data_IF_050137705671
#
_entry.id   IF_050137705671
#
_cell.length_a   1.000
_cell.length_b   1.000
_cell.length_c   1.000
_cell.angle_alpha   90.00
_cell.angle_beta   90.00
_cell.angle_gamma   90.00
#
_symmetry.space_group_name_H-M   'P 1'
#
loop_
_entity.id
_entity.type
_entity.pdbx_description
1 polymer ?
#
# COMPACT_ATOMS: atom_id res chain seq x y z
N UNK A 1 26.09 -12.53 -5.26
CA UNK A 1 25.93 -11.38 -6.47
C UNK A 1 24.91 -12.02 -7.31
N UNK A 2 23.44 -12.04 -6.60
CA UNK A 2 21.78 -13.14 -7.40
C UNK A 2 21.01 -12.28 -6.78
N UNK A 3 21.03 -11.22 -6.47
CA UNK A 3 19.48 -10.57 -5.75
C UNK A 3 19.48 -9.35 -6.38
N UNK A 4 19.52 -9.34 -7.36
CA UNK A 4 19.09 -7.89 -8.62
C UNK A 4 18.53 -7.97 -9.34
N UNK A 5 17.57 -9.42 -9.29
CA UNK A 5 17.27 -9.45 -10.84
C UNK A 5 15.43 -10.26 -10.32
N UNK A 6 14.97 -9.58 -9.33
CA UNK A 6 13.51 -9.60 -8.99
C UNK A 6 13.11 -8.30 -9.62
N UNK A 7 12.64 -8.16 -10.72
CA UNK A 7 12.13 -7.53 -10.89
C UNK A 7 10.74 -6.77 -10.15
N UNK A 8 10.86 -5.67 -9.78
CA UNK A 8 9.76 -4.79 -8.88
C UNK A 8 8.36 -5.48 -9.95
N UNK A 9 7.38 -6.03 -9.11
CA UNK A 9 6.58 -6.82 -9.32
C UNK A 9 5.19 -5.66 -9.53
N UNK A 10 4.84 -5.99 -10.74
CA UNK A 10 3.93 -3.94 -11.36
C UNK A 10 2.62 -3.97 -9.95
N UNK A 11 2.24 -5.05 -9.01
CA UNK A 11 1.20 -4.96 -8.26
C UNK A 11 1.98 -4.34 -7.13
N UNK A 12 3.36 -4.29 -6.54
CA UNK A 12 3.83 -4.18 -5.57
C UNK A 12 3.96 -2.29 -5.21
N UNK A 13 3.24 -2.05 -4.34
CA UNK A 13 3.36 -0.75 -3.94
C UNK A 13 4.61 -0.23 -3.26
N UNK A 14 5.15 0.79 -3.45
CA UNK A 14 6.55 0.93 -3.12
C UNK A 14 6.12 2.46 -1.89
N UNK A 15 6.79 2.81 -1.26
CA UNK A 15 6.77 4.00 -0.16
C UNK A 15 6.69 4.79 -1.04
N UNK A 16 6.16 6.12 -1.23
CA UNK A 16 6.57 7.55 -1.91
C UNK A 16 6.38 7.54 -3.73
N UNK A 17 6.01 6.27 -3.88
CA UNK A 17 5.71 5.74 -5.38
C UNK A 17 4.50 5.81 -5.89
N UNK A 18 3.36 5.73 -5.05
CA UNK A 18 1.62 5.54 -5.25
C UNK A 18 1.11 6.64 -5.57
N UNK A 19 1.04 6.66 -6.77
CA UNK A 19 -0.50 8.19 -7.06
C UNK A 19 -1.71 8.12 -6.14
N UNK A 20 -1.72 9.64 -5.24
CA UNK A 20 -2.96 9.28 -4.73
C UNK A 20 -4.83 9.19 -4.91
N UNK A 21 -4.65 8.92 -6.47
CA UNK A 21 -6.16 8.27 -6.89
C UNK A 21 -5.97 6.59 -7.24
N UNK A 22 -5.09 6.42 -7.35
CA UNK A 22 -4.11 4.91 -7.36
C UNK A 22 -4.49 4.65 -6.22
N UNK A 23 -3.97 4.90 -4.90
CA UNK A 23 -4.01 4.57 -3.69
C UNK A 23 -5.85 4.52 -3.58
N UNK A 24 -6.55 5.73 -3.42
CA UNK A 24 -7.80 5.99 -3.23
C UNK A 24 -8.45 4.61 -3.91
N UNK A 25 -8.29 4.30 -5.22
CA UNK A 25 -9.48 3.48 -5.87
C UNK A 25 -8.93 1.89 -4.67
N UNK A 26 -7.57 1.46 -4.84
CA UNK A 26 -7.32 0.48 -3.79
C UNK A 26 -7.94 0.31 -2.12
N UNK A 27 -8.06 1.40 -2.06
CA UNK A 27 -9.14 1.95 -0.30
C UNK A 27 -10.58 1.56 -0.51
N UNK A 28 -11.09 1.63 -1.83
CA UNK A 28 -12.26 1.47 -2.07
C UNK A 28 -12.91 0.08 -2.21
N UNK A 29 -11.82 -0.35 -2.69
CA UNK A 29 -12.20 -2.18 -3.02
C UNK A 29 -11.96 -2.72 -1.69
N UNK A 30 -11.36 -2.20 -0.44
CA UNK A 30 -10.74 -3.06 0.42
C UNK A 30 -11.87 -3.17 1.83
N UNK A 31 -11.57 -4.03 2.65
CA UNK A 31 -12.27 -3.29 4.13
C UNK A 31 -11.50 -2.29 5.28
N UNK A 32 -10.61 -1.89 4.05
CA UNK A 32 -9.94 -0.79 5.52
C UNK A 32 -11.01 0.60 5.15
N UNK A 33 -11.56 0.78 6.59
CA UNK A 33 -12.46 1.85 6.67
C UNK A 33 -12.20 2.82 7.47
N UNK A 34 -10.96 3.01 8.37
CA UNK A 34 -10.51 3.65 9.50
C UNK A 34 -9.55 4.86 8.52
N UNK A 35 -10.12 6.47 8.42
CA UNK A 35 -9.81 7.56 8.50
C UNK A 35 -8.36 7.50 8.49
N UNK A 36 -8.27 7.24 10.23
CA UNK A 36 -6.75 6.83 10.42
C UNK A 36 -5.77 6.20 9.98
N UNK A 37 -6.77 4.81 9.43
CA UNK A 37 -5.91 4.29 8.92
C UNK A 37 -5.21 4.90 7.48
N UNK A 38 -5.94 5.01 6.40
CA UNK A 38 -6.42 5.62 5.26
C UNK A 38 -5.02 6.81 5.34
N UNK A 39 -5.52 7.76 6.30
CA UNK A 39 -4.33 8.80 6.12
C UNK A 39 -2.67 8.83 6.38
N UNK A 40 -2.66 7.39 7.55
CA UNK A 40 -1.07 6.55 7.84
C UNK A 40 -1.06 6.06 6.27
N UNK A 41 -1.65 5.65 5.66
CA UNK A 41 -0.90 4.57 4.52
C UNK A 41 -1.03 5.70 3.24
N UNK A 42 -1.34 6.62 3.06
CA UNK A 42 -1.44 7.88 2.32
C UNK A 42 -0.02 8.67 2.75
N UNK A 43 0.18 9.21 3.75
CA UNK A 43 1.59 9.57 4.58
C UNK A 43 2.83 8.34 4.22
N UNK A 44 2.84 6.99 4.10
CA UNK A 44 3.77 6.18 3.75
C UNK A 44 3.56 5.78 2.44
N UNK A 45 2.67 5.50 1.39
CA UNK A 45 2.66 5.33 -0.47
C UNK A 45 2.84 6.45 -0.68
N UNK A 46 1.96 7.56 -0.47
CA UNK A 46 2.20 8.91 -1.42
C UNK A 46 3.30 9.65 -0.72
N UNK A 47 3.46 9.87 0.09
CA UNK A 47 3.79 10.67 0.26
C UNK A 47 5.54 10.27 1.04
N UNK A 48 5.76 8.72 1.57
CA UNK A 48 7.36 8.28 1.28
C UNK A 48 7.55 8.58 2.56
N UNK A 49 6.46 8.77 3.88
CA UNK A 49 7.09 9.16 5.28
C UNK A 49 7.66 8.03 6.04
N UNK A 50 8.26 8.00 7.14
CA UNK A 50 9.09 7.11 8.00
C UNK A 50 7.83 6.50 8.82
N UNK A 51 8.23 5.37 8.88
CA UNK A 51 7.23 4.21 9.69
C UNK A 51 6.84 4.72 11.20
N UNK A 52 7.83 5.70 11.52
CA UNK A 52 8.24 6.38 12.89
C UNK A 52 7.21 7.39 13.30
N UNK A 53 7.69 8.43 12.14
CA UNK A 53 6.70 9.55 12.00
C UNK A 53 5.16 9.15 11.89
N UNK A 54 5.03 7.87 10.88
CA UNK A 54 3.63 7.91 10.89
C UNK A 54 2.84 7.13 11.97
N UNK A 55 3.68 6.46 12.39
CA UNK A 55 2.95 5.64 14.07
C UNK A 55 2.45 6.89 15.01
N UNK A 56 3.78 7.91 15.06
CA UNK A 56 3.94 8.97 16.11
C UNK A 56 2.19 9.77 15.70
N UNK A 57 2.30 10.53 14.53
CA UNK A 57 1.63 11.33 13.99
C UNK A 57 -0.05 10.86 14.35
N UNK A 58 0.02 9.57 14.05
CA UNK A 58 -1.28 8.40 13.56
C UNK A 58 -2.30 8.00 15.09
N UNK A 59 -0.95 8.09 15.89
CA UNK A 59 -1.12 7.59 17.22
C UNK A 59 -1.71 5.78 17.11
N UNK A 60 -0.74 5.02 15.98
CA UNK A 60 -0.76 3.72 16.22
C UNK A 60 0.60 3.17 16.21
N UNK A 61 0.05 1.46 16.37
CA UNK A 61 1.92 0.87 17.09
C UNK A 61 2.10 0.49 15.41
N UNK A 62 3.68 0.11 15.74
CA UNK A 62 4.36 -0.12 14.26
C UNK A 62 4.03 -1.61 13.29
N UNK A 63 3.36 -2.59 14.36
CA UNK A 63 2.30 -3.97 14.07
C UNK A 63 1.32 -3.86 13.35
N UNK A 64 0.39 -2.85 13.64
CA UNK A 64 -1.06 -2.21 12.94
C UNK A 64 -0.40 -1.63 11.70
N UNK A 65 0.35 -0.92 11.69
CA UNK A 65 0.67 -0.71 10.14
C UNK A 65 0.83 -0.82 9.25
N UNK A 66 2.10 -2.67 10.02
CA UNK A 66 2.02 -3.41 9.20
C UNK A 66 1.55 -4.57 8.67
N UNK A 67 0.35 -4.37 9.15
CA UNK A 67 -0.71 -5.91 9.09
C UNK A 67 -1.24 -4.74 7.54
N UNK A 68 -1.85 -3.39 7.97
CA UNK A 68 -2.11 -2.39 7.19
C UNK A 68 -1.57 -2.27 5.77
N UNK A 69 -0.23 -2.06 5.91
CA UNK A 69 0.70 -2.36 4.40
C UNK A 69 0.39 -3.30 3.48
N UNK A 70 0.46 -4.61 4.41
CA UNK A 70 0.34 -6.07 3.81
C UNK A 70 -0.94 -6.45 3.56
N UNK A 71 -2.26 -5.50 3.49
CA UNK A 71 -3.67 -5.55 3.53
C UNK A 71 -3.72 -5.33 2.30
N UNK A 72 -3.19 -3.96 2.36
CA UNK A 72 -3.02 -2.69 0.78
C UNK A 72 -2.39 -3.88 -0.36
N UNK A 73 -1.16 -4.46 0.06
CA UNK A 73 -0.50 -4.91 -1.27
C UNK A 73 -1.02 -6.25 -1.50
N UNK A 74 -1.83 -6.84 -1.03
CA UNK A 74 -2.99 -7.99 -0.83
C UNK A 74 -4.00 -7.89 -2.14
N UNK A 75 -4.34 -6.62 -1.57
CA UNK A 75 -5.44 -6.22 -2.70
C UNK A 75 -5.12 -5.49 -3.78
N UNK A 76 -3.41 -5.10 -3.99
CA UNK A 76 -3.10 -4.40 -5.30
C UNK A 76 -2.50 -6.00 -6.13
N UNK A 77 -2.09 -6.87 -5.65
CA UNK A 77 -2.03 -8.16 -6.27
C UNK A 77 -3.15 -9.15 -6.76
N UNK A 78 -4.41 -8.46 -5.70
CA UNK A 78 -5.78 -9.41 -6.40
C UNK A 78 -6.19 -8.52 -7.81
N UNK A 79 -6.16 -7.03 -7.69
CA UNK A 79 -6.00 -6.20 -8.80
C UNK A 79 -5.88 -6.76 -9.68
N UNK A 80 -3.92 -6.88 -9.71
CA UNK A 80 -3.21 -6.94 -10.74
C UNK A 80 -3.53 -8.44 -11.30
N UNK A 81 -3.72 -9.50 -10.72
CA UNK A 81 -4.76 -10.99 -11.54
C UNK A 81 -6.06 -10.62 -11.70
N UNK A 82 -6.70 -10.17 -11.16
CA UNK A 82 -8.09 -9.62 -12.10
C UNK A 82 -7.77 -9.34 -13.59
N UNK A 83 -6.46 -7.80 -13.39
CA UNK A 83 -6.92 -7.11 -14.56
C UNK A 83 -6.22 -7.88 -16.20
N UNK A 84 -5.98 -9.26 -15.39
CA UNK A 84 -4.95 -10.19 -16.29
C UNK A 84 -6.42 -10.68 -17.27
N UNK A 85 -7.51 -11.03 -16.35
CA UNK A 85 -8.39 -11.39 -17.18
C UNK A 85 -9.54 -10.55 -17.76
N UNK A 86 -9.00 -8.90 -17.84
CA UNK A 86 -10.07 -8.10 -18.37
C UNK A 86 -9.80 -7.65 -19.42
N UNK A 87 -8.02 -7.61 -19.42
CA UNK A 87 -7.39 -6.64 -20.78
C UNK A 87 -6.82 -8.16 -21.69
N UNK A 88 -7.51 -9.62 -21.89
CA UNK A 88 -7.38 -10.08 -22.45
C UNK A 88 -8.20 -10.19 -23.62
#
# INVERSE_FOLDING_TARGET
MREQLLTQSPYRLHPGKVDKKHLMLLINISSIRSNKVINALNDYFVEGKKRKEICEKHKINQGYLSIKINELQETSLKVYNISYFILK
#
